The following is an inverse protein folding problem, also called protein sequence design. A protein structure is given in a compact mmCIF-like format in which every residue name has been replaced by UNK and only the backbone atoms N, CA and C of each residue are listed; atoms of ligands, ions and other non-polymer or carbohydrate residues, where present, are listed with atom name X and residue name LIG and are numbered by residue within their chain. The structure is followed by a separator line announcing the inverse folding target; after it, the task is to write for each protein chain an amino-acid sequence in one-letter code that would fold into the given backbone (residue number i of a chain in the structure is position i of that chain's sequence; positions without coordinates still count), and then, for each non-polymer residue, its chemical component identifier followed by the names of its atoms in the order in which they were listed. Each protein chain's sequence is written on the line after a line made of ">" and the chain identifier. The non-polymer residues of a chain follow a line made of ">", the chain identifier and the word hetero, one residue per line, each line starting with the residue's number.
data_IF_226154337045
#
_entry.id   IF_226154337045
#
_cell.length_a   1.000
_cell.length_b   1.000
_cell.length_c   1.000
_cell.angle_alpha   90.00
_cell.angle_beta   90.00
_cell.angle_gamma   90.00
#
_symmetry.space_group_name_H-M   'P 1'
#
loop_
_entity.id
_entity.type
_entity.pdbx_description
1 polymer ?
#
# COMPACT_ATOMS: atom_id res chain seq x y z
N UNK A 1 28.15 6.91 31.40
CA UNK A 1 29.52 8.20 32.27
C UNK A 1 30.64 7.93 32.55
N UNK A 2 32.09 8.57 32.32
CA UNK A 2 33.44 8.34 32.52
C UNK A 2 33.68 9.42 33.85
N UNK A 3 34.19 8.85 34.64
CA UNK A 3 34.56 9.44 35.97
C UNK A 3 36.48 9.22 35.83
N UNK A 4 36.81 9.97 35.30
CA UNK A 4 38.66 9.96 35.62
C UNK A 4 38.91 10.88 37.38
N UNK A 5 39.29 9.95 37.97
CA UNK A 5 40.40 10.38 39.13
C UNK A 5 41.91 10.82 38.41
N UNK A 6 42.42 12.01 38.90
CA UNK A 6 43.71 12.09 39.04
C UNK A 6 44.59 12.10 40.29
N UNK A 7 45.32 11.49 40.69
CA UNK A 7 46.12 11.45 41.69
C UNK A 7 46.98 12.69 41.43
N UNK A 8 47.38 13.16 43.25
CA UNK A 8 48.45 14.46 43.02
C UNK A 8 49.36 14.57 42.46
N UNK A 9 49.91 12.73 41.95
CA UNK A 9 51.39 12.63 41.44
C UNK A 9 50.97 12.92 39.39
N UNK A 10 49.62 13.47 38.97
CA UNK A 10 49.19 13.21 37.75
C UNK A 10 48.82 11.78 37.17
N UNK A 11 49.11 10.51 37.65
CA UNK A 11 48.74 9.73 38.04
C UNK A 11 46.39 9.41 36.77
N UNK A 12 46.37 9.72 36.07
CA UNK A 12 44.62 9.70 35.90
C UNK A 12 44.53 8.47 35.69
N UNK A 13 43.19 7.76 36.33
CA UNK A 13 42.78 6.31 36.40
C UNK A 13 41.37 6.56 35.83
N UNK A 14 40.80 6.06 34.42
CA UNK A 14 39.39 6.28 34.29
C UNK A 14 38.82 4.89 34.43
N UNK A 15 37.62 5.05 35.20
CA UNK A 15 36.55 4.08 34.97
C UNK A 15 35.19 4.26 34.28
N UNK A 16 34.52 3.87 33.60
CA UNK A 16 33.56 3.64 32.90
C UNK A 16 32.34 3.43 34.08
N UNK A 17 31.61 3.86 34.42
CA UNK A 17 30.25 3.59 34.69
C UNK A 17 29.40 3.30 33.74
N UNK A 18 29.21 1.55 33.56
CA UNK A 18 27.35 1.70 32.60
C UNK A 18 26.13 1.68 33.33
N UNK A 19 25.46 2.76 32.87
CA UNK A 19 24.25 3.14 32.73
C UNK A 19 23.14 1.98 32.59
N UNK A 20 22.22 2.18 33.58
CA UNK A 20 21.13 0.81 32.95
C UNK A 20 20.04 1.92 32.66
N UNK A 21 19.66 2.66 31.63
CA UNK A 21 18.21 3.26 31.36
C UNK A 21 16.98 2.60 31.73
N UNK A 22 16.39 2.75 32.41
CA UNK A 22 15.18 1.80 31.95
C UNK A 22 14.47 2.65 31.46
N UNK A 23 13.62 2.21 30.34
CA UNK A 23 12.28 2.57 29.58
C UNK A 23 11.20 2.92 30.32
N UNK A 24 10.32 3.70 29.78
CA UNK A 24 8.73 3.71 30.91
C UNK A 24 7.77 2.77 29.82
N UNK A 25 7.27 1.97 30.50
CA UNK A 25 6.46 1.23 29.24
C UNK A 25 5.31 1.63 28.47
N UNK A 26 4.98 1.63 27.52
CA UNK A 26 3.90 2.38 26.82
C UNK A 26 2.47 1.90 27.50
N UNK A 27 1.18 3.02 27.73
CA UNK A 27 0.03 2.53 28.89
C UNK A 27 -1.10 3.16 27.85
N UNK A 28 -2.21 2.20 27.99
CA UNK A 28 -3.14 3.04 27.47
C UNK A 28 -4.43 3.75 28.45
N UNK A 29 -4.35 4.45 28.21
CA UNK A 29 -5.01 5.46 29.51
C UNK A 29 -6.47 5.49 29.69
N UNK A 30 -7.33 5.21 27.92
CA UNK A 30 -8.80 6.06 28.34
C UNK A 30 -8.99 5.15 26.61
N UNK A 31 -10.20 4.13 26.77
CA UNK A 31 -10.06 3.64 25.61
C UNK A 31 -12.05 3.34 25.64
N UNK A 32 -12.45 4.41 24.44
CA UNK A 32 -13.83 4.60 24.48
C UNK A 32 -14.52 4.43 22.45
N UNK A 33 -15.53 3.60 22.85
CA UNK A 33 -16.43 3.03 21.51
C UNK A 33 -17.58 3.83 21.39
N UNK A 34 -17.59 3.76 20.18
CA UNK A 34 -19.05 4.16 19.69
C UNK A 34 -20.20 3.10 19.89
N UNK A 35 -21.61 3.93 19.84
CA UNK A 35 -22.40 2.45 19.46
C UNK A 35 -22.45 1.57 18.18
N UNK A 36 -22.00 0.45 18.67
CA UNK A 36 -21.75 -0.36 17.67
C UNK A 36 -23.54 -1.09 16.78
N UNK A 37 -23.99 0.19 16.03
CA UNK A 37 -24.97 -0.10 15.03
C UNK A 37 -24.67 -0.67 13.56
N UNK A 38 -25.39 -1.41 13.00
CA UNK A 38 -25.45 -1.85 11.56
C UNK A 38 -25.43 -0.44 10.68
N UNK A 39 -25.22 -0.51 9.72
CA UNK A 39 -24.97 0.47 8.68
C UNK A 39 -24.58 1.81 9.09
N UNK A 40 -23.68 1.67 10.45
CA UNK A 40 -23.06 3.09 10.83
C UNK A 40 -21.65 2.79 10.75
N UNK A 41 -20.66 3.98 11.20
CA UNK A 41 -19.16 3.83 11.67
C UNK A 41 -19.02 3.83 12.77
N UNK A 42 -18.29 2.33 13.15
CA UNK A 42 -17.91 2.14 14.62
C UNK A 42 -16.40 3.00 14.49
N UNK A 43 -16.42 4.25 15.44
CA UNK A 43 -15.09 5.19 16.37
C UNK A 43 -14.27 4.28 17.24
N UNK A 44 -13.26 4.15 17.46
CA UNK A 44 -12.82 3.49 18.23
C UNK A 44 -11.63 4.60 18.63
N UNK A 45 -11.58 5.46 19.95
CA UNK A 45 -11.11 6.52 20.88
C UNK A 45 -10.06 5.36 21.75
N UNK A 46 -8.75 5.57 21.27
CA UNK A 46 -7.55 5.46 22.33
C UNK A 46 -6.92 6.33 22.36
N UNK A 47 -6.75 6.53 24.18
CA UNK A 47 -5.42 7.45 24.29
C UNK A 47 -4.75 6.48 24.94
N UNK A 48 -3.29 6.64 24.01
CA UNK A 48 -1.88 5.92 24.44
C UNK A 48 -0.78 7.30 24.79
N UNK A 49 -0.14 6.53 26.00
CA UNK A 49 0.92 7.33 26.49
C UNK A 49 2.19 6.57 26.98
N UNK A 50 3.08 7.51 27.10
CA UNK A 50 4.86 6.68 27.04
C UNK A 50 5.21 7.83 28.02
N UNK A 51 6.15 7.69 28.85
CA UNK A 51 7.01 8.79 29.85
C UNK A 51 8.14 9.37 28.79
N UNK A 52 8.61 8.76 28.39
CA UNK A 52 9.80 8.52 27.49
C UNK A 52 9.52 9.16 25.65
N UNK A 53 7.81 9.42 25.23
CA UNK A 53 7.78 9.79 24.04
C UNK A 53 7.05 8.75 23.66
N UNK A 54 6.16 9.25 22.65
CA UNK A 54 5.55 8.47 21.13
C UNK A 54 5.74 8.32 20.32
N UNK A 55 7.24 8.98 19.96
CA UNK A 55 7.85 9.09 18.29
C UNK A 55 8.25 7.81 17.80
N UNK A 56 8.31 6.76 19.03
CA UNK A 56 8.83 5.42 18.41
C UNK A 56 7.97 4.05 18.30
N UNK A 57 7.06 4.86 19.09
CA UNK A 57 5.61 4.04 19.39
C UNK A 57 4.86 3.97 18.21
N UNK A 58 4.62 2.34 17.60
CA UNK A 58 3.35 2.32 16.24
C UNK A 58 2.61 1.15 17.10
N UNK A 59 1.02 1.48 16.83
CA UNK A 59 -0.04 1.16 17.72
C UNK A 59 -1.09 0.31 16.30
N UNK A 60 -1.18 -1.11 16.44
CA UNK A 60 -2.03 -1.51 15.91
C UNK A 60 -3.36 -1.74 16.13
N UNK A 61 -4.26 -1.54 15.18
CA UNK A 61 -5.73 -1.90 15.47
C UNK A 61 -6.08 -3.34 14.66
N UNK A 62 -7.00 -4.13 15.15
CA UNK A 62 -7.56 -5.10 14.49
C UNK A 62 -8.75 -5.37 15.39
N UNK A 63 -9.97 -5.48 14.28
CA UNK A 63 -11.37 -6.05 14.45
C UNK A 63 -11.17 -7.69 13.83
N UNK A 64 -11.75 -8.58 14.56
CA UNK A 64 -12.52 -9.61 14.17
C UNK A 64 -13.73 -9.62 14.64
N UNK A 65 -14.53 -10.69 13.72
CA UNK A 65 -15.67 -11.38 13.73
C UNK A 65 -15.81 -12.03 14.50
N UNK A 66 -17.07 -13.07 15.37
CA UNK A 66 -17.27 -13.80 16.06
C UNK A 66 -17.03 -15.44 15.85
N UNK A 67 -16.57 -15.34 14.37
CA UNK A 67 -15.79 -16.71 13.87
C UNK A 67 -14.36 -16.48 14.54
N UNK A 68 -13.77 -15.29 14.88
CA UNK A 68 -12.39 -15.31 14.55
C UNK A 68 -11.53 -14.52 13.27
N UNK A 69 -12.77 -14.20 12.01
CA UNK A 69 -12.23 -13.79 11.07
C UNK A 69 -11.86 -12.05 11.29
N UNK A 70 -10.64 -12.07 10.78
CA UNK A 70 -10.24 -10.68 10.34
C UNK A 70 -11.18 -10.09 9.84
N UNK A 71 -11.42 -8.65 10.22
CA UNK A 71 -12.33 -7.94 9.43
C UNK A 71 -11.64 -6.54 8.95
N UNK A 72 -10.95 -5.99 9.57
CA UNK A 72 -9.81 -5.22 9.29
C UNK A 72 -8.63 -4.84 10.64
N UNK A 73 -7.35 -4.11 10.02
CA UNK A 73 -6.30 -4.18 10.26
C UNK A 73 -6.23 -2.15 9.93
N UNK A 74 -5.28 -1.76 11.22
CA UNK A 74 -4.73 -0.61 10.96
C UNK A 74 -3.45 -0.49 11.64
N UNK A 75 -2.46 0.12 11.00
CA UNK A 75 -1.34 0.56 12.23
C UNK A 75 -1.23 2.08 11.63
N UNK A 76 -1.09 2.48 12.82
CA UNK A 76 -1.12 4.08 12.91
C UNK A 76 0.60 4.30 14.06
N UNK A 77 1.18 5.37 13.75
CA UNK A 77 2.20 5.92 15.07
C UNK A 77 1.53 6.15 15.66
N UNK A 78 1.39 6.41 17.17
CA UNK A 78 1.18 6.39 18.38
C UNK A 78 1.31 8.11 18.71
N UNK A 79 2.21 9.05 18.19
CA UNK A 79 2.75 10.74 18.03
C UNK A 79 3.45 10.93 17.06
N UNK A 80 3.54 12.13 17.38
CA UNK A 80 4.56 13.06 17.05
C UNK A 80 5.96 13.11 18.03
N UNK A 81 7.08 13.59 17.58
CA UNK A 81 8.46 13.72 18.44
C UNK A 81 7.73 15.03 19.50
N UNK A 82 8.36 14.47 20.17
CA UNK A 82 7.54 15.23 21.66
C UNK A 82 6.66 15.41 22.45
N UNK A 83 5.53 14.63 22.11
CA UNK A 83 4.19 13.96 22.61
C UNK A 83 4.55 12.89 23.57
N UNK A 84 4.10 12.90 24.54
CA UNK A 84 3.83 11.61 25.79
C UNK A 84 2.60 11.00 25.94
N UNK A 85 1.61 11.86 25.26
CA UNK A 85 0.57 11.48 25.32
C UNK A 85 -0.37 12.01 23.92
N UNK A 86 -1.13 11.14 23.28
CA UNK A 86 -2.05 11.22 22.05
C UNK A 86 -3.09 10.51 21.98
N UNK A 87 -4.45 10.81 21.22
CA UNK A 87 -5.21 10.20 20.91
C UNK A 87 -5.24 9.58 19.70
N UNK A 88 -5.60 8.26 19.26
CA UNK A 88 -5.56 7.48 18.04
C UNK A 88 -7.19 7.17 17.60
N UNK A 89 -7.67 7.54 16.51
CA UNK A 89 -8.69 7.26 15.64
C UNK A 89 -8.51 6.48 15.08
N UNK A 90 -9.67 5.29 15.12
CA UNK A 90 -10.05 4.23 14.05
C UNK A 90 -11.09 4.20 13.94
N UNK A 91 -11.40 3.97 12.33
CA UNK A 91 -12.73 4.43 12.07
C UNK A 91 -13.39 2.46 11.33
N UNK A 92 -14.32 2.18 11.40
CA UNK A 92 -15.14 0.76 10.55
C UNK A 92 -16.28 0.51 10.61
N UNK A 93 -16.75 0.82 9.27
CA UNK A 93 -17.95 0.40 8.61
C UNK A 93 -18.82 -0.86 9.01
N UNK A 94 -19.67 -0.70 10.06
CA UNK A 94 -20.41 -2.33 10.44
C UNK A 94 -21.55 -2.04 9.23
N UNK A 95 -21.05 -3.36 8.66
CA UNK A 95 -21.99 -4.21 7.25
C UNK A 95 -23.34 -4.32 8.48
N UNK A 96 -24.57 -4.46 7.56
CA UNK A 96 -26.20 -4.96 8.32
C UNK A 96 -25.13 -6.58 8.22
N UNK A 97 -24.56 -7.36 7.48
CA UNK A 97 -24.43 -8.63 8.11
C UNK A 97 -24.00 -8.98 9.24
N UNK A 98 -22.91 -7.90 9.88
CA UNK A 98 -22.94 -8.19 11.51
C UNK A 98 -23.52 -7.93 12.54
N UNK A 99 -25.26 -7.73 12.23
CA UNK A 99 -26.35 -7.67 12.86
C UNK A 99 -25.74 -8.79 14.07
N UNK A 100 -26.52 -8.42 15.12
CA UNK A 100 -26.73 -9.77 16.39
C UNK A 100 -25.41 -10.33 16.35
N UNK A 101 -24.04 -9.32 15.88
CA UNK A 101 -23.19 -10.35 16.26
C UNK A 101 -21.93 -9.99 17.20
N UNK A 102 -20.81 -10.37 17.97
CA UNK A 102 -20.00 -10.10 18.83
C UNK A 102 -18.67 -9.95 17.97
N UNK A 103 -18.11 -8.71 17.84
CA UNK A 103 -16.91 -7.68 17.41
C UNK A 103 -15.72 -8.17 18.35
N UNK A 104 -14.75 -8.88 18.07
CA UNK A 104 -13.41 -8.49 19.36
C UNK A 104 -12.55 -7.62 18.61
N UNK A 105 -12.04 -6.62 19.82
CA UNK A 105 -11.57 -5.67 19.23
C UNK A 105 -9.86 -6.25 19.99
N UNK A 106 -8.78 -5.77 19.20
CA UNK A 106 -7.40 -5.84 19.65
C UNK A 106 -6.82 -4.62 19.35
N UNK A 107 -6.13 -4.01 20.35
CA UNK A 107 -5.29 -2.82 20.32
C UNK A 107 -3.76 -3.43 20.51
N UNK A 108 -2.69 -3.53 19.99
CA UNK A 108 -1.16 -3.65 20.15
C UNK A 108 -0.27 -2.42 19.99
N UNK A 109 0.02 -2.41 20.52
CA UNK A 109 1.46 -1.27 20.61
C UNK A 109 2.29 -1.59 20.82
N UNK A 110 3.73 -1.18 20.09
CA UNK A 110 5.16 -1.95 20.14
C UNK A 110 5.80 -0.51 20.19
N UNK A 111 6.71 -0.55 21.21
CA UNK A 111 7.89 0.41 21.72
C UNK A 111 9.11 0.28 20.66
N UNK A 112 10.16 1.47 21.08
CA UNK A 112 11.26 0.99 20.34
C UNK A 112 12.25 0.15 20.69
N UNK A 113 11.79 -0.67 21.82
CA UNK A 113 12.34 -1.61 22.55
C UNK A 113 11.75 -2.98 22.02
N UNK A 114 10.95 -3.11 20.83
CA UNK A 114 10.29 -4.33 20.52
C UNK A 114 9.02 -4.73 22.08
N UNK A 115 8.61 -4.09 22.54
CA UNK A 115 7.88 -4.59 23.41
C UNK A 115 6.89 -4.69 22.91
N UNK A 116 5.36 -5.13 23.23
CA UNK A 116 4.38 -5.39 22.23
C UNK A 116 3.32 -4.98 23.51
N UNK A 117 2.17 -4.04 24.06
CA UNK A 117 1.51 -4.11 24.52
C UNK A 117 0.02 -4.15 24.32
N UNK A 118 -0.58 -5.01 24.97
CA UNK A 118 -1.87 -5.43 24.28
C UNK A 118 -3.18 -4.79 25.24
N UNK A 119 -4.66 -4.65 24.60
CA UNK A 119 -5.50 -4.42 25.27
C UNK A 119 -6.32 -4.97 24.09
N UNK A 120 -7.57 -6.10 24.78
CA UNK A 120 -8.47 -6.65 24.22
C UNK A 120 -10.15 -6.37 24.87
N UNK A 121 -11.01 -6.49 23.88
CA UNK A 121 -12.70 -6.17 24.50
C UNK A 121 -12.87 -6.52 23.42
N UNK A 122 -14.15 -6.88 23.83
CA UNK A 122 -15.62 -7.53 23.02
C UNK A 122 -16.70 -6.70 22.89
N UNK A 123 -17.37 -6.16 21.84
CA UNK A 123 -18.34 -5.15 21.43
C UNK A 123 -19.49 -5.80 20.77
N UNK A 124 -20.58 -5.80 21.18
CA UNK A 124 -22.15 -6.74 21.04
C UNK A 124 -22.71 -5.35 20.27
N UNK A 125 -22.52 -6.09 18.67
CA UNK A 125 -23.39 -5.04 17.89
C UNK A 125 -24.90 -5.47 18.14
N UNK A 126 -25.49 -3.97 17.88
CA UNK A 126 -27.02 -4.28 17.89
C UNK A 126 -27.68 -4.54 16.57
N UNK A 127 -29.20 -4.76 16.94
CA UNK A 127 -29.82 -5.55 16.02
C UNK A 127 -29.96 -4.83 14.29
N UNK A 128 -29.89 -5.13 13.39
CA UNK A 128 -30.49 -4.30 12.37
C UNK A 128 -31.71 -3.73 12.33
N UNK A 129 -31.79 -2.75 11.77
CA UNK A 129 -32.94 -2.03 11.30
C UNK A 129 -33.60 -2.43 10.38
N UNK A 130 -35.05 -3.11 10.87
CA UNK A 130 -35.65 -3.00 9.83
C UNK A 130 -36.12 -2.06 8.83
N UNK A 131 -35.51 -1.99 7.38
CA UNK A 131 -35.86 -1.11 6.53
C UNK A 131 -37.54 -1.32 6.24
N UNK A 132 -38.09 -0.19 6.49
CA UNK A 132 -39.40 0.33 6.49
C UNK A 132 -39.91 0.47 5.08
N UNK A 133 -39.26 1.52 4.67
CA UNK A 133 -38.85 2.19 3.27
C UNK A 133 -37.95 1.47 1.87
N UNK A 134 -37.07 0.21 2.45
CA UNK A 134 -37.13 0.14 1.43
C UNK A 134 -37.97 -0.47 0.08
N UNK A 135 -38.35 0.61 -0.58
CA UNK A 135 -39.42 0.50 -1.80
C UNK A 135 -38.59 -0.46 -2.58
N UNK A 136 -39.90 -1.57 -2.48
CA UNK A 136 -39.06 -3.01 -3.63
C UNK A 136 -40.19 -1.78 -5.18
N UNK A 137 -38.81 -1.39 -5.85
CA UNK A 137 -39.54 -1.10 -6.88
C UNK A 137 -39.33 -2.35 -7.60
N UNK A 138 -40.25 -2.90 -7.65
CA UNK A 138 -40.74 -4.05 -8.55
C UNK A 138 -41.07 -3.21 -10.12
N UNK A 139 -40.24 -2.72 -10.78
CA UNK A 139 -40.50 -1.62 -11.63
C UNK A 139 -38.99 -1.13 -12.74
N UNK A 140 -38.61 -2.54 -13.04
CA UNK A 140 -37.86 -2.11 -14.42
C UNK A 140 -36.34 -3.21 -14.06
N UNK A 141 -36.46 -4.14 -14.76
CA UNK A 141 -35.12 -5.32 -14.90
C UNK A 141 -33.89 -4.28 -15.45
N UNK A 142 -33.04 -3.88 -14.51
CA UNK A 142 -32.00 -2.99 -15.22
C UNK A 142 -30.97 -4.25 -14.81
N UNK A 143 -31.53 -5.28 -15.95
CA UNK A 143 -30.47 -5.77 -16.00
C UNK A 143 -29.03 -5.50 -17.06
N UNK A 144 -27.49 -5.77 -16.40
CA UNK A 144 -26.88 -5.06 -16.62
C UNK A 144 -26.39 -5.28 -18.16
N UNK A 145 -26.03 -3.97 -18.96
CA UNK A 145 -25.84 -4.21 -20.53
C UNK A 145 -25.45 -4.64 -20.69
N UNK A 146 -25.13 -6.34 -20.73
CA UNK A 146 -24.75 -7.75 -21.03
C UNK A 146 -25.38 -8.81 -21.19
N UNK A 147 -26.77 -8.80 -21.52
CA UNK A 147 -27.71 -9.79 -22.37
C UNK A 147 -27.23 -9.80 -23.67
N UNK A 148 -26.14 -10.14 -24.27
CA UNK A 148 -25.31 -10.54 -25.53
C UNK A 148 -26.42 -11.47 -25.88
N UNK A 149 -27.61 -10.92 -26.45
CA UNK A 149 -28.49 -12.02 -26.97
C UNK A 149 -27.87 -12.97 -27.82
N UNK A 150 -27.79 -13.80 -28.17
CA UNK A 150 -26.84 -14.83 -28.02
C UNK A 150 -27.45 -15.73 -29.34
N UNK A 151 -26.91 -14.36 -30.69
CA UNK A 151 -26.74 -14.37 -31.87
C UNK A 151 -25.76 -16.11 -32.24
N UNK A 152 -26.89 -17.29 -32.44
CA UNK A 152 -25.91 -18.58 -32.89
C UNK A 152 -25.14 -18.34 -34.26
N UNK A 153 -25.46 -17.15 -34.43
CA UNK A 153 -25.06 -17.06 -36.31
C UNK A 153 -22.98 -17.20 -36.50
N UNK A 154 -22.52 -16.85 -35.69
CA UNK A 154 -21.03 -17.16 -35.51
C UNK A 154 -20.83 -18.55 -34.98
N UNK A 155 -20.92 -19.06 -34.26
CA UNK A 155 -21.22 -20.72 -34.14
C UNK A 155 -21.20 -21.54 -35.53
N UNK A 156 -22.48 -21.41 -35.88
CA UNK A 156 -22.66 -21.83 -37.19
C UNK A 156 -21.49 -21.76 -38.20
N UNK A 157 -20.66 -20.84 -38.45
CA UNK A 157 -19.71 -20.46 -39.04
C UNK A 157 -18.50 -21.33 -38.25
N UNK A 158 -18.24 -21.13 -37.61
CA UNK A 158 -16.91 -21.99 -36.77
C UNK A 158 -17.39 -22.88 -36.77
N UNK A 159 -18.34 -23.80 -36.62
CA UNK A 159 -18.46 -25.00 -36.75
C UNK A 159 -17.94 -25.34 -38.28
N UNK A 160 -18.54 -25.05 -39.36
CA UNK A 160 -18.03 -24.88 -40.86
C UNK A 160 -17.08 -24.71 -40.96
N UNK A 161 -16.57 -23.95 -40.21
CA UNK A 161 -15.08 -23.79 -40.50
C UNK A 161 -13.94 -24.81 -39.65
N UNK A 162 -14.02 -25.92 -38.66
CA UNK A 162 -13.88 -26.82 -38.53
C UNK A 162 -13.71 -28.08 -39.04
N UNK A 163 -15.22 -28.41 -39.83
CA UNK A 163 -15.49 -29.30 -40.68
C UNK A 163 -14.44 -29.00 -41.87
N UNK A 164 -15.13 -28.21 -42.43
CA UNK A 164 -13.48 -27.53 -43.29
C UNK A 164 -12.29 -27.79 -43.29
N UNK A 165 -12.01 -27.42 -41.98
CA UNK A 165 -10.68 -27.50 -41.37
C UNK A 165 -10.33 -29.02 -40.98
N UNK A 166 -10.99 -29.74 -40.67
CA UNK A 166 -10.93 -31.40 -40.58
C UNK A 166 -10.68 -32.03 -41.65
N UNK A 167 -11.55 -31.67 -42.92
CA UNK A 167 -11.10 -32.18 -43.86
C UNK A 167 -10.14 -31.95 -44.62
N UNK A 168 -9.02 -30.66 -44.77
CA UNK A 168 -8.48 -30.29 -45.04
C UNK A 168 -6.99 -30.43 -44.13
N UNK A 169 -6.95 -30.82 -43.04
CA UNK A 169 -6.28 -31.84 -41.95
C UNK A 169 -5.97 -32.90 -42.68
N UNK A 170 -7.08 -33.62 -42.87
CA UNK A 170 -6.89 -35.12 -43.31
C UNK A 170 -6.65 -34.82 -44.77
N UNK A 171 -6.40 -33.69 -45.90
CA UNK A 171 -5.71 -33.89 -47.30
C UNK A 171 -4.65 -33.71 -46.82
N UNK A 172 -3.82 -32.37 -45.88
CA UNK A 172 -2.72 -32.41 -45.52
C UNK A 172 -2.15 -33.35 -44.78
N UNK A 173 -2.67 -34.26 -43.64
CA UNK A 173 -1.77 -35.39 -43.37
C UNK A 173 -1.18 -36.53 -44.14
N UNK A 174 -2.56 -36.76 -45.32
CA UNK A 174 -1.94 -37.53 -46.29
C UNK A 174 -0.99 -37.31 -46.71
N UNK A 175 -0.27 -36.02 -46.87
CA UNK A 175 1.04 -35.56 -47.61
C UNK A 175 2.28 -35.62 -46.24
N UNK A 176 2.50 -37.24 -46.11
CA UNK A 176 3.53 -36.59 -45.36
C UNK A 176 5.30 -36.54 -45.72
N UNK A 177 6.67 -36.35 -45.38
CA UNK A 177 6.53 -34.91 -44.56
C UNK A 177 7.96 -34.27 -44.93
N UNK A 178 8.01 -33.09 -44.26
CA UNK A 178 9.47 -32.22 -44.42
C UNK A 178 8.93 -31.23 -43.01
N UNK A 179 9.53 -31.03 -42.12
CA UNK A 179 9.99 -29.88 -41.63
C UNK A 179 9.28 -29.73 -39.53
N UNK A 180 10.09 -30.18 -39.29
CA UNK A 180 10.26 -29.63 -37.34
C UNK A 180 10.22 -28.56 -36.87
N UNK A 181 10.06 -28.15 -36.02
CA UNK A 181 9.97 -26.86 -35.25
C UNK A 181 8.06 -26.11 -35.20
N UNK A 182 7.98 -25.75 -34.18
CA UNK A 182 7.86 -25.98 -32.29
C UNK A 182 7.25 -24.45 -31.85
N UNK A 183 6.23 -24.51 -30.95
CA UNK A 183 5.77 -23.54 -29.88
C UNK A 183 4.77 -24.37 -29.34
N UNK A 184 5.02 -24.57 -28.47
CA UNK A 184 4.16 -25.00 -26.63
C UNK A 184 4.22 -23.76 -26.08
N UNK A 185 3.02 -23.32 -26.06
CA UNK A 185 2.81 -22.22 -25.23
C UNK A 185 1.61 -22.85 -24.11
N UNK A 186 2.51 -23.14 -23.02
CA UNK A 186 1.75 -24.00 -21.68
C UNK A 186 1.07 -22.95 -21.27
N UNK A 187 -0.03 -23.42 -20.70
CA UNK A 187 -1.11 -23.27 -20.09
C UNK A 187 -0.91 -22.60 -18.82
N UNK A 188 -0.86 -21.15 -18.27
CA UNK A 188 -1.08 -20.99 -17.41
C UNK A 188 -2.64 -20.89 -16.66
N UNK A 189 -2.81 -21.73 -15.42
CA UNK A 189 -3.44 -21.84 -14.87
C UNK A 189 -3.57 -20.67 -13.88
N UNK A 190 -4.88 -19.87 -13.55
CA UNK A 190 -4.80 -19.04 -13.05
C UNK A 190 -4.60 -18.91 -11.31
N UNK A 191 -3.02 -18.79 -11.08
CA UNK A 191 -3.00 -18.69 -9.33
C UNK A 191 -3.62 -18.92 -8.29
N UNK A 192 -3.92 -19.64 -7.40
CA UNK A 192 -5.03 -19.22 -6.55
C UNK A 192 -4.25 -18.03 -5.76
N UNK A 193 -5.24 -16.72 -5.62
CA UNK A 193 -4.28 -16.03 -4.59
C UNK A 193 -3.63 -16.14 -3.50
N UNK A 194 -2.41 -16.53 -3.84
CA UNK A 194 -1.24 -16.00 -2.66
C UNK A 194 -1.48 -15.16 -1.37
N UNK A 195 -1.64 -15.63 -0.18
CA UNK A 195 -2.05 -15.31 1.36
C UNK A 195 -0.10 -14.42 1.26
N UNK A 196 -0.65 -13.04 1.37
CA UNK A 196 0.07 -11.98 1.58
C UNK A 196 1.52 -12.13 2.69
N UNK A 197 1.06 -13.28 3.11
CA UNK A 197 1.89 -13.08 4.93
C UNK A 197 3.18 -14.37 3.72
N UNK A 198 3.12 -14.75 2.94
CA UNK A 198 4.24 -15.71 2.35
C UNK A 198 5.50 -14.56 1.61
N UNK A 199 5.11 -13.88 1.51
CA UNK A 199 6.17 -12.09 1.24
C UNK A 199 6.97 -11.75 2.32
N UNK A 200 6.81 -12.19 2.66
CA UNK A 200 8.12 -11.88 4.22
C UNK A 200 9.10 -13.07 5.04
N UNK A 201 8.14 -14.32 4.32
CA UNK A 201 9.15 -15.73 4.82
C UNK A 201 10.41 -15.67 3.95
N UNK A 202 10.23 -15.07 2.88
CA UNK A 202 11.53 -15.58 1.61
C UNK A 202 12.66 -14.74 2.07
N UNK A 203 13.50 -15.37 1.96
CA UNK A 203 15.14 -15.35 2.83
C UNK A 203 15.44 -14.46 1.40
N UNK A 204 16.37 -13.73 1.82
CA UNK A 204 16.59 -12.07 0.97
C UNK A 204 17.81 -12.78 0.49
N UNK A 205 18.06 -13.45 -0.29
CA UNK A 205 18.74 -13.93 -0.99
C UNK A 205 18.89 -13.91 -2.70
N UNK A 206 19.30 -12.64 -2.87
CA UNK A 206 19.67 -12.46 -4.70
C UNK A 206 19.15 -11.10 -5.13
N UNK A 207 19.76 -9.81 -5.11
CA UNK A 207 19.58 -8.88 -6.32
C UNK A 207 17.90 -8.37 -6.46
N UNK A 208 17.91 -7.66 -5.56
CA UNK A 208 17.29 -5.90 -5.48
C UNK A 208 17.48 -4.79 -6.21
N UNK A 209 18.75 -4.93 -6.26
CA UNK A 209 19.45 -3.83 -6.89
C UNK A 209 19.64 -3.71 -8.94
N UNK A 210 18.67 -4.40 -9.42
CA UNK A 210 18.83 -4.10 -10.78
C UNK A 210 17.75 -3.27 -10.51
N UNK A 211 18.42 -2.06 -10.96
CA UNK A 211 18.16 -0.34 -11.60
C UNK A 211 17.63 -0.44 -12.60
N UNK A 212 16.01 -0.87 -13.13
CA UNK A 212 15.42 -0.91 -13.92
C UNK A 212 13.68 -0.07 -13.85
N UNK A 213 13.72 0.75 -14.01
CA UNK A 213 12.04 1.05 -14.15
C UNK A 213 11.41 2.14 -12.70
N UNK A 214 12.12 3.13 -12.55
CA UNK A 214 11.20 3.93 -11.83
C UNK A 214 10.93 5.48 -12.71
N UNK A 215 9.69 5.22 -13.81
CA UNK A 215 9.67 6.60 -14.18
C UNK A 215 9.47 7.84 -13.61
N UNK A 216 10.50 7.97 -13.31
CA UNK A 216 11.02 9.77 -12.60
C UNK A 216 9.54 10.12 -13.43
N UNK A 217 8.50 10.96 -13.31
CA UNK A 217 7.79 11.90 -13.60
C UNK A 217 8.55 13.01 -14.25
N UNK A 218 9.07 12.93 -15.61
CA UNK A 218 10.13 14.18 -16.04
C UNK A 218 9.19 15.27 -16.60
N UNK A 219 9.13 16.25 -16.61
CA UNK A 219 8.26 17.51 -16.83
C UNK A 219 8.40 17.84 -18.53
N UNK A 220 7.36 17.93 -19.10
CA UNK A 220 6.80 17.99 -20.64
C UNK A 220 7.98 19.18 -21.33
N UNK A 221 8.70 19.76 -20.74
CA UNK A 221 9.42 20.48 -20.92
C UNK A 221 11.23 20.09 -21.29
N UNK A 222 11.52 18.85 -21.51
CA UNK A 222 12.70 18.21 -21.22
C UNK A 222 12.41 16.87 -22.98
N UNK A 223 12.86 17.16 -23.59
CA UNK A 223 13.06 16.31 -24.65
C UNK A 223 13.12 14.99 -24.53
N UNK A 224 12.50 14.49 -25.04
CA UNK A 224 12.51 13.10 -25.31
C UNK A 224 14.08 12.21 -25.09
N UNK A 225 14.28 11.24 -24.23
CA UNK A 225 15.77 10.79 -24.00
C UNK A 225 16.71 11.49 -23.25
N UNK A 226 15.94 13.11 -23.02
CA UNK A 226 16.88 13.11 -21.71
C UNK A 226 16.80 13.01 -19.89
N UNK A 227 17.74 13.19 -19.63
CA UNK A 227 17.73 13.45 -17.88
C UNK A 227 17.33 14.38 -17.49
N UNK A 228 16.95 14.59 -16.19
CA UNK A 228 16.80 15.92 -15.67
C UNK A 228 18.22 17.04 -15.60
N UNK A 229 18.96 16.15 -15.13
CA UNK A 229 20.41 16.47 -14.66
C UNK A 229 21.33 17.09 -16.14
N UNK A 230 20.65 16.08 -17.59
CA UNK A 230 21.21 16.33 -18.77
C UNK A 230 20.85 17.94 -19.23
N UNK A 231 19.43 18.01 -18.54
CA UNK A 231 18.80 19.30 -19.05
C UNK A 231 19.15 20.34 -18.52
N UNK A 232 19.39 20.45 -17.01
CA UNK A 232 19.60 21.68 -16.42
C UNK A 232 21.00 22.04 -16.54
N UNK A 233 22.18 20.86 -16.96
CA UNK A 233 23.32 20.93 -17.48
C UNK A 233 23.43 22.03 -18.53
N UNK A 234 22.75 21.57 -19.45
CA UNK A 234 22.52 22.13 -21.12
C UNK A 234 21.97 23.80 -20.45
N UNK A 235 20.96 23.99 -19.92
CA UNK A 235 20.10 25.11 -19.92
C UNK A 235 21.15 25.93 -19.15
N UNK A 236 22.30 25.46 -18.16
CA UNK A 236 23.54 26.32 -17.85
C UNK A 236 24.59 26.37 -18.52
N UNK A 237 24.57 25.34 -19.93
CA UNK A 237 25.82 25.67 -21.13
C UNK A 237 26.00 27.15 -21.87
N UNK A 238 26.17 27.21 -23.17
CA UNK A 238 27.07 28.67 -23.74
C UNK A 238 25.44 28.65 -24.52
N UNK A 239 25.16 29.24 -25.28
CA UNK A 239 24.05 29.82 -26.43
C UNK A 239 24.50 29.34 -27.61
N UNK A 240 23.55 28.30 -27.77
CA UNK A 240 23.61 27.62 -28.89
C UNK A 240 23.65 28.55 -30.15
N UNK A 241 24.32 27.90 -31.42
CA UNK A 241 24.45 29.12 -32.72
C UNK A 241 23.54 29.46 -33.20
N UNK A 242 22.53 28.78 -33.40
CA UNK A 242 21.23 29.22 -34.04
C UNK A 242 20.03 30.07 -32.72
N UNK A 243 20.74 30.53 -32.31
CA UNK A 243 19.76 31.16 -31.02
C UNK A 243 20.29 32.63 -30.91
N UNK A 244 19.89 34.13 -30.67
CA UNK A 244 20.48 34.82 -30.18
C UNK A 244 20.67 35.06 -28.64
N UNK A 245 21.45 35.41 -28.11
CA UNK A 245 21.68 36.10 -26.69
C UNK A 245 20.61 36.41 -25.74
N UNK A 246 19.74 37.09 -25.90
CA UNK A 246 18.43 37.87 -25.91
C UNK A 246 17.34 36.99 -25.53
N UNK A 247 17.05 35.72 -26.60
CA UNK A 247 16.66 34.81 -27.10
C UNK A 247 16.46 33.17 -26.03
N UNK A 248 17.99 32.99 -26.51
CA UNK A 248 18.20 32.00 -24.97
C UNK A 248 18.28 33.04 -23.28
N UNK A 249 18.71 33.61 -22.82
CA UNK A 249 18.17 34.08 -21.58
C UNK A 249 16.59 34.11 -21.28
N UNK A 250 15.84 34.50 -22.12
CA UNK A 250 14.60 34.69 -21.55
C UNK A 250 13.84 33.18 -21.38
N UNK A 251 14.43 32.48 -22.43
CA UNK A 251 13.99 30.72 -22.82
C UNK A 251 14.66 29.67 -21.31
N UNK A 252 15.74 29.99 -21.04
CA UNK A 252 16.57 29.58 -19.57
C UNK A 252 15.78 29.57 -18.49
N UNK A 253 15.14 31.66 -18.42
CA UNK A 253 14.59 31.85 -17.43
C UNK A 253 13.07 30.91 -17.23
N UNK A 254 12.63 30.82 -18.51
CA UNK A 254 10.97 30.37 -18.32
C UNK A 254 11.12 28.51 -18.05
N UNK A 255 12.13 28.22 -18.56
CA UNK A 255 12.41 26.82 -18.31
C UNK A 255 12.69 26.93 -16.83
N UNK A 256 14.01 27.26 -16.44
CA UNK A 256 13.87 26.78 -15.19
C UNK A 256 12.91 27.49 -13.88
N UNK A 257 11.93 28.32 -14.13
CA UNK A 257 10.72 28.62 -13.61
C UNK A 257 9.64 27.42 -13.23
N UNK A 258 9.33 26.60 -14.71
CA UNK A 258 8.59 25.43 -15.11
C UNK A 258 9.45 24.52 -13.73
N UNK A 259 10.90 23.80 -14.20
CA UNK A 259 11.10 23.12 -13.23
C UNK A 259 10.86 23.25 -12.19
N UNK A 260 11.04 24.36 -11.37
CA UNK A 260 11.40 24.78 -10.06
C UNK A 260 9.36 24.22 -9.45
N UNK A 261 8.58 24.81 -10.38
CA UNK A 261 7.30 24.64 -9.94
C UNK A 261 6.74 23.05 -10.35
N UNK A 262 7.66 22.00 -10.85
CA UNK A 262 7.58 21.10 -11.00
C UNK A 262 8.08 20.59 -9.65
N UNK A 263 9.36 20.68 -9.40
CA UNK A 263 9.97 20.47 -8.07
C UNK A 263 9.10 20.27 -6.65
N UNK A 264 8.62 21.80 -6.41
CA UNK A 264 7.62 21.84 -5.71
C UNK A 264 6.41 21.06 -5.67
N UNK A 265 5.71 20.59 -7.00
CA UNK A 265 4.70 19.74 -6.99
C UNK A 265 4.57 18.55 -6.92
N UNK A 266 6.32 17.74 -6.95
CA UNK A 266 6.40 16.48 -6.87
C UNK A 266 6.75 16.19 -4.82
N UNK A 267 7.04 17.07 -4.31
CA UNK A 267 7.50 17.40 -2.78
C UNK A 267 6.13 16.80 -1.75
N UNK A 268 5.18 17.07 -2.41
CA UNK A 268 3.50 17.55 -1.56
C UNK A 268 2.88 15.85 -1.77
#
# INVERSE_FOLDING_TARGET
>A
VVFSASDIDGLTKSESLDLMFQHAPTTFDLVEFSPPTPGQDLYSNVSVGDLDGLEQVVCAYSLYDADGGLLTQSVLPAGPEGSFTNQLVYQYPIPVSLANTTLEVNFTCMDNLQQSFFYNTTLVVDGAQSCGDCQQTTGGDQNPATEADTNLFPWAIVLIMLVAGSIFLLTVLRRKPNGDMGLEWGDEALAPLENTESLFEQDIDGDLFSEDGAEEKVPSIVPEGWTLDAYTSWLDGPVPEEWSEEQWAAYVVSSKATLAEHAETSEG
#
